data_IF_173573059809
#
_entry.id   IF_173573059809
#
_cell.length_a   1.000
_cell.length_b   1.000
_cell.length_c   1.000
_cell.angle_alpha   90.00
_cell.angle_beta   90.00
_cell.angle_gamma   90.00
#
_symmetry.space_group_name_H-M   'P 1'
#
loop_
_entity.id
_entity.type
_entity.pdbx_description
1 polymer ?
#
# COMPACT_ATOMS: atom_id res chain seq x y z
N UNK A 1 12.17 -7.99 25.68
CA UNK A 1 11.00 -6.28 25.64
C UNK A 1 11.60 -5.89 24.76
N UNK A 2 10.19 -5.59 23.94
CA UNK A 2 9.75 -4.32 22.86
C UNK A 2 10.34 -3.06 23.24
N UNK A 3 10.82 -2.77 22.21
CA UNK A 3 11.43 -1.37 22.13
C UNK A 3 10.54 -0.07 22.24
N UNK A 4 10.64 0.53 22.84
CA UNK A 4 9.67 1.88 22.73
C UNK A 4 10.05 2.36 21.49
N UNK A 5 11.01 2.29 20.77
CA UNK A 5 11.48 3.29 19.51
C UNK A 5 10.88 2.82 18.40
N UNK A 6 10.14 1.54 18.55
CA UNK A 6 10.06 0.72 17.53
C UNK A 6 8.42 1.15 17.60
N UNK A 7 8.05 1.61 18.65
CA UNK A 7 6.41 1.97 18.34
C UNK A 7 6.25 3.62 17.85
N UNK A 8 5.20 3.34 16.66
CA UNK A 8 5.00 4.24 15.35
C UNK A 8 3.93 5.30 16.72
N UNK A 9 4.52 6.63 16.59
CA UNK A 9 3.50 7.39 17.47
C UNK A 9 2.51 7.57 16.63
N UNK A 10 1.09 8.32 17.54
CA UNK A 10 -0.45 8.44 17.07
C UNK A 10 -0.09 9.73 15.75
N UNK A 11 -0.88 9.10 14.39
CA UNK A 11 -0.58 10.13 13.63
C UNK A 11 0.41 9.55 12.25
N UNK A 12 1.56 8.81 12.92
CA UNK A 12 2.91 8.66 11.74
C UNK A 12 2.57 7.11 11.65
N UNK A 13 3.00 6.43 10.60
CA UNK A 13 3.29 5.03 9.84
C UNK A 13 4.47 4.55 9.94
N UNK A 14 4.58 3.61 10.06
CA UNK A 14 6.56 3.11 9.77
C UNK A 14 6.48 3.07 8.52
N UNK A 15 7.26 3.78 8.33
CA UNK A 15 7.90 3.94 6.64
C UNK A 15 8.63 2.49 5.92
N UNK A 16 9.26 1.89 6.76
CA UNK A 16 9.88 1.33 6.66
C UNK A 16 9.04 -0.34 6.09
N UNK A 17 7.74 -0.44 7.06
CA UNK A 17 6.46 -1.75 6.59
C UNK A 17 6.13 -0.89 5.84
N UNK A 18 6.00 0.52 5.14
CA UNK A 18 5.23 1.10 3.85
C UNK A 18 6.03 0.60 2.61
N UNK A 19 7.32 0.78 3.12
CA UNK A 19 8.12 0.34 1.63
C UNK A 19 8.08 -0.87 1.49
N UNK A 20 7.92 -1.75 2.50
CA UNK A 20 8.10 -3.08 2.14
C UNK A 20 6.85 -4.10 1.81
N UNK A 21 5.39 -3.25 1.56
CA UNK A 21 4.22 -3.55 1.44
C UNK A 21 4.44 -3.21 -0.21
N UNK A 22 5.10 -2.14 -0.46
CA UNK A 22 5.26 -1.05 -2.26
C UNK A 22 5.80 -2.09 -2.68
N UNK A 23 7.24 -2.42 -2.41
CA UNK A 23 7.97 -3.62 -3.09
C UNK A 23 7.11 -4.78 -3.36
N UNK A 24 6.26 -5.30 -2.46
CA UNK A 24 5.87 -6.58 -2.63
C UNK A 24 4.40 -6.46 -3.63
N UNK A 25 3.84 -5.47 -3.89
CA UNK A 25 2.86 -4.81 -4.96
C UNK A 25 3.09 -4.87 -5.76
N UNK A 26 4.45 -4.18 -6.34
CA UNK A 26 5.21 -3.90 -7.46
C UNK A 26 5.70 -5.07 -8.10
N UNK A 27 5.72 -6.19 -7.09
CA UNK A 27 6.24 -7.43 -7.56
C UNK A 27 4.94 -8.37 -8.28
N UNK A 28 3.93 -8.29 -7.04
CA UNK A 28 2.60 -8.58 -7.95
C UNK A 28 1.99 -8.17 -8.98
N UNK A 29 2.20 -7.15 -9.29
CA UNK A 29 1.87 -5.93 -10.09
C UNK A 29 2.64 -6.47 -11.71
N UNK A 30 3.97 -6.68 -11.19
CA UNK A 30 4.86 -7.18 -12.26
C UNK A 30 4.34 -8.38 -13.27
N UNK A 31 3.54 -9.44 -12.63
CA UNK A 31 3.32 -10.04 -13.19
C UNK A 31 2.02 -10.01 -13.88
N UNK A 32 1.48 -9.17 -13.57
CA UNK A 32 -0.02 -9.22 -14.24
C UNK A 32 -0.01 -8.50 -15.91
N UNK A 33 -0.45 -8.81 -16.26
CA UNK A 33 -1.04 -8.42 -17.91
C UNK A 33 -1.81 -7.95 -18.48
N UNK A 34 -2.61 -7.77 -16.92
CA UNK A 34 -3.96 -6.84 -17.92
C UNK A 34 -4.17 -5.67 -17.54
N UNK A 35 -4.92 -4.65 -19.09
CA UNK A 35 -4.81 -3.71 -19.26
C UNK A 35 -6.23 -3.32 -18.29
N UNK A 36 -7.26 -4.14 -17.57
CA UNK A 36 -8.44 -3.14 -16.75
C UNK A 36 -7.75 -1.73 -16.03
N UNK A 37 -9.07 -1.06 -16.20
CA UNK A 37 -8.54 0.11 -15.82
C UNK A 37 -8.65 -0.21 -14.21
N UNK A 38 -9.17 -0.73 -13.25
CA UNK A 38 -9.10 -0.84 -11.93
C UNK A 38 -7.85 -1.77 -11.80
N UNK A 39 -7.03 -2.18 -12.75
CA UNK A 39 -5.27 -2.42 -12.02
C UNK A 39 -4.15 -1.21 -12.42
N UNK A 40 -4.69 -0.27 -13.41
CA UNK A 40 -4.25 0.65 -13.85
C UNK A 40 -4.02 1.88 -12.87
N UNK A 41 -5.16 1.76 -12.38
CA UNK A 41 -5.54 2.30 -10.77
C UNK A 41 -4.48 2.46 -9.63
N UNK A 42 -4.27 0.87 -9.48
CA UNK A 42 -3.89 -0.16 -8.42
C UNK A 42 -2.29 0.54 -8.78
N UNK A 43 -1.96 0.50 -9.81
CA UNK A 43 -0.34 0.52 -10.71
C UNK A 43 -0.55 1.92 -10.37
N UNK A 44 -0.95 2.96 -10.19
CA UNK A 44 -0.77 4.63 -10.13
C UNK A 44 -0.77 4.87 -8.90
N UNK A 45 -1.82 4.10 -7.69
CA UNK A 45 -1.54 4.72 -6.48
C UNK A 45 -0.55 4.22 -6.12
N UNK A 46 -0.26 2.69 -6.58
CA UNK A 46 1.11 2.37 -6.01
C UNK A 46 2.39 3.00 -6.13
N UNK A 47 2.66 3.81 -7.84
CA UNK A 47 3.48 4.44 -7.97
C UNK A 47 3.81 5.69 -7.03
N UNK A 48 2.04 6.50 -6.87
CA UNK A 48 2.12 7.96 -6.46
C UNK A 48 3.10 7.57 -5.00
N UNK A 49 2.24 6.53 -4.49
CA UNK A 49 2.89 6.17 -2.55
C UNK A 49 4.50 6.16 -2.51
N UNK A 50 5.21 5.47 -3.96
CA UNK A 50 6.44 5.40 -3.66
C UNK A 50 7.15 6.28 -4.22
N UNK A 51 6.71 6.86 -4.98
CA UNK A 51 7.76 8.41 -4.96
C UNK A 51 7.24 9.57 -3.72
N UNK A 52 6.55 9.22 -2.91
CA UNK A 52 6.15 9.78 -1.62
C UNK A 52 7.47 9.76 -0.86
N UNK A 53 7.58 7.74 -0.90
CA UNK A 53 8.17 7.39 -0.06
C UNK A 53 10.24 7.49 -0.45
N UNK A 54 10.29 7.91 -1.60
CA UNK A 54 11.40 8.24 -2.09
C UNK A 54 11.73 9.79 -2.48
N UNK A 55 10.75 10.32 -1.83
CA UNK A 55 10.75 12.14 -2.03
C UNK A 55 11.84 12.27 -1.02
N UNK A 56 12.45 13.26 -0.82
CA UNK A 56 13.26 14.33 0.56
C UNK A 56 12.38 14.99 1.73
N UNK A 57 11.39 14.77 1.63
CA UNK A 57 10.08 15.04 2.29
C UNK A 57 9.38 14.04 2.98
N UNK A 58 9.31 12.86 3.59
CA UNK A 58 8.22 12.16 3.71
C UNK A 58 7.64 12.35 4.55
N UNK A 59 6.29 13.31 4.13
CA UNK A 59 4.79 12.95 5.07
C UNK A 59 4.16 12.21 5.62
N UNK A 60 4.12 11.88 6.95
CA UNK A 60 3.23 10.42 7.25
C UNK A 60 2.03 10.79 6.71
N UNK A 61 1.15 11.94 6.78
CA UNK A 61 -0.48 12.14 6.01
C UNK A 61 -0.51 11.81 5.12
N UNK A 62 0.69 12.25 3.58
CA UNK A 62 0.96 11.87 2.51
C UNK A 62 0.59 10.43 2.81
N UNK A 63 1.64 9.82 3.26
CA UNK A 63 1.63 8.17 2.99
C UNK A 63 0.47 7.18 3.60
N UNK A 64 -0.12 8.12 4.71
CA UNK A 64 -1.16 7.52 5.19
C UNK A 64 -2.35 7.66 4.39
N UNK A 65 -2.46 8.51 3.03
CA UNK A 65 -3.70 8.74 2.23
C UNK A 65 -3.40 8.08 1.02
N UNK A 66 -2.18 7.49 0.75
CA UNK A 66 -1.97 6.98 0.02
C UNK A 66 -2.16 5.14 -0.19
N UNK A 67 -2.15 5.06 1.48
CA UNK A 67 -2.42 3.81 1.84
C UNK A 67 -3.73 3.84 1.83
N UNK A 68 -4.75 4.44 2.58
CA UNK A 68 -6.41 4.46 2.18
C UNK A 68 -6.51 4.44 0.92
N UNK A 69 -6.06 5.33 -0.36
CA UNK A 69 -5.90 5.38 -1.39
C UNK A 69 -6.19 3.61 -2.36
N UNK A 70 -5.10 3.10 -1.92
CA UNK A 70 -4.75 1.81 -2.37
C UNK A 70 -5.70 0.45 -1.67
N UNK A 71 -5.79 0.93 -0.42
CA UNK A 71 -7.27 -0.06 0.36
C UNK A 71 -8.18 -0.01 -0.43
N UNK A 72 -8.46 1.48 -0.81
CA UNK A 72 -10.10 1.47 -1.43
C UNK A 72 -10.18 0.76 -3.02
N UNK A 73 -8.67 0.92 -3.76
CA UNK A 73 -8.77 0.73 -4.91
C UNK A 73 -9.32 -1.18 -4.71
N UNK A 74 -8.67 -1.60 -3.63
CA UNK A 74 -8.76 -3.13 -3.43
C UNK A 74 -10.43 -3.59 -2.93
N UNK A 75 -10.33 -2.44 -2.59
CA UNK A 75 -12.14 -2.42 -2.01
C UNK A 75 -13.15 -2.46 -3.29
N UNK A 76 -12.32 -1.83 -4.00
CA UNK A 76 -13.47 -1.83 -5.12
C UNK A 76 -13.34 -2.20 -6.33
N UNK A 77 -12.33 -3.42 -6.22
CA UNK A 77 -11.53 -3.84 -7.45
C UNK A 77 -11.40 -5.21 -6.90
N UNK A 78 -12.67 -5.79 -6.26
CA UNK A 78 -11.74 -7.27 -5.58
C UNK A 78 -11.79 -8.43 -6.37
N UNK A 79 -12.77 -8.26 -7.61
CA UNK A 79 -12.95 -9.05 -8.44
C UNK A 79 -11.57 -8.88 -9.73
N UNK A 80 -11.25 -7.71 -10.12
CA UNK A 80 -10.30 -7.87 -10.62
C UNK A 80 -8.84 -7.89 -10.17
N UNK A 81 -8.67 -7.54 -8.85
CA UNK A 81 -7.41 -8.45 -8.08
C UNK A 81 -7.35 -9.67 -7.97
N UNK A 82 -8.60 -10.15 -7.35
CA UNK A 82 -8.63 -11.47 -7.66
C UNK A 82 -7.85 -12.65 -8.72
N UNK A 83 -8.56 -12.33 -10.34
CA UNK A 83 -9.00 -12.63 -11.10
C UNK A 83 -7.36 -12.42 -11.50
N UNK A 84 -6.28 -11.85 -11.27
CA UNK A 84 -4.90 -11.74 -11.43
C UNK A 84 -4.32 -12.43 -10.54
N UNK A 85 -4.86 -13.18 -9.91
CA UNK A 85 -4.02 -13.83 -8.26
C UNK A 85 -3.22 -12.98 -7.39
N UNK A 86 -3.89 -11.80 -7.18
CA UNK A 86 -3.30 -11.05 -6.13
C UNK A 86 -4.09 -11.63 -5.02
N UNK A 87 -3.49 -11.44 -3.78
CA UNK A 87 -4.15 -11.96 -2.60
C UNK A 87 -4.51 -10.42 -1.84
N UNK A 88 -5.50 -9.84 -2.51
CA UNK A 88 -5.80 -8.29 -2.04
C UNK A 88 -6.58 -8.62 -0.40
N UNK A 89 -6.68 -9.44 -0.15
CA UNK A 89 -7.34 -9.41 1.68
C UNK A 89 -6.32 -9.40 2.74
N UNK A 90 -5.06 -10.14 1.86
CA UNK A 90 -3.85 -9.83 2.82
C UNK A 90 -3.45 -8.36 2.99
N UNK A 91 -3.26 -7.60 1.49
CA UNK A 91 -2.85 -6.04 1.48
C UNK A 91 -3.88 -5.32 2.33
N UNK A 92 -5.02 -5.59 2.24
CA UNK A 92 -5.90 -5.46 3.05
C UNK A 92 -5.84 -5.08 4.17
N UNK A 93 -5.21 -6.59 4.53
CA UNK A 93 -5.17 -6.43 6.41
C UNK A 93 -3.77 -5.70 6.63
N UNK A 94 -2.82 -5.79 5.93
CA UNK A 94 -1.77 -5.56 6.41
C UNK A 94 -1.96 -3.64 6.18
N UNK A 95 -2.41 -2.93 5.33
CA UNK A 95 -2.20 -1.71 5.08
C UNK A 95 -3.36 -1.21 6.47
N UNK A 96 -4.64 -1.99 6.86
CA UNK A 96 -5.39 -1.75 7.99
C UNK A 96 -4.37 -1.87 9.56
N UNK A 97 -3.04 -2.70 9.51
CA UNK A 97 -2.60 -3.32 10.54
C UNK A 97 -1.51 -1.20 10.94
N UNK A 98 -1.19 -1.28 9.60
CA UNK A 98 0.09 0.26 9.32
C UNK A 98 -0.84 1.03 10.08
N UNK A 99 -1.92 1.77 9.54
CA UNK A 99 -3.24 2.57 9.71
C UNK A 99 -3.26 2.51 10.95
N UNK A 100 -3.42 1.26 11.90
CA UNK A 100 -3.64 1.43 12.56
C UNK A 100 -5.31 1.52 12.89
N UNK A 101 -5.87 0.56 11.92
CA UNK A 101 -7.07 -0.08 12.35
C UNK A 101 -7.78 -1.35 12.65
#
# INVERSE_FOLDING_TARGET
MVSEGERTPPGEVDLEEVAKLIESLEQDLAGVRSGSRDIQRLRDEVETLKNVLNSPVRRHHWVRDGLHDIRKVFEDAVDAVVAEGIKGSQYVSEIGRILGL
#
